data_IF_553019702734
#
_entry.id   IF_553019702734
#
_cell.length_a   1.000
_cell.length_b   1.000
_cell.length_c   1.000
_cell.angle_alpha   90.00
_cell.angle_beta   90.00
_cell.angle_gamma   90.00
#
_symmetry.space_group_name_H-M   'P 1'
#
loop_
_entity.id
_entity.type
_entity.pdbx_description
1 polymer ?
#
# COMPACT_ATOMS: atom_id res chain seq x y z
N UNK A 1 9.60 -6.32 13.43
CA UNK A 1 10.34 -6.85 13.02
C UNK A 1 12.08 -6.28 14.09
N UNK A 2 12.38 -6.47 15.53
CA UNK A 2 13.61 -6.16 15.82
C UNK A 2 14.85 -5.47 14.30
N UNK A 3 15.04 -6.21 13.80
CA UNK A 3 16.08 -6.26 12.80
C UNK A 3 16.18 -5.24 11.73
N UNK A 4 15.03 -5.13 11.71
CA UNK A 4 14.32 -4.00 10.46
C UNK A 4 14.64 -2.92 11.35
N UNK A 5 14.14 -2.55 12.16
CA UNK A 5 13.85 -1.00 13.20
C UNK A 5 15.61 -1.01 13.78
N UNK A 6 16.46 -1.88 13.63
CA UNK A 6 17.54 -1.54 13.92
C UNK A 6 18.76 -1.27 12.35
N UNK A 7 18.17 -1.46 11.40
CA UNK A 7 18.59 -1.63 9.97
C UNK A 7 18.25 -0.11 9.82
N UNK A 8 16.94 -0.02 9.89
CA UNK A 8 16.36 1.67 9.54
C UNK A 8 17.04 2.67 10.50
N UNK A 9 17.59 2.26 11.45
CA UNK A 9 18.32 3.42 12.29
C UNK A 9 19.73 3.55 11.96
N UNK A 10 20.44 2.70 11.22
CA UNK A 10 21.56 2.62 10.69
C UNK A 10 21.93 2.31 9.34
N UNK A 11 20.92 2.71 8.76
CA UNK A 11 20.70 2.37 7.21
C UNK A 11 22.23 3.51 6.15
N UNK A 12 22.10 4.54 6.40
CA UNK A 12 23.15 5.35 6.19
C UNK A 12 24.26 5.68 6.69
N UNK A 13 24.58 4.85 7.99
CA UNK A 13 25.78 4.90 8.91
C UNK A 13 27.44 4.53 8.38
N UNK A 14 26.94 3.41 7.02
CA UNK A 14 28.57 2.97 6.47
C UNK A 14 28.31 4.06 5.15
N UNK A 15 27.27 4.72 4.80
CA UNK A 15 27.60 5.88 3.74
C UNK A 15 28.39 7.13 4.16
N UNK A 16 27.68 7.52 5.49
CA UNK A 16 27.78 9.03 5.73
C UNK A 16 29.16 8.84 6.97
N UNK A 17 29.85 7.67 7.55
CA UNK A 17 30.54 8.06 8.77
C UNK A 17 31.62 7.10 8.37
N UNK A 18 32.82 6.87 9.05
CA UNK A 18 34.16 5.83 9.21
C UNK A 18 33.23 4.77 9.62
N UNK A 19 32.39 4.13 9.55
CA UNK A 19 32.18 3.23 10.34
C UNK A 19 31.65 2.04 9.54
N UNK A 20 32.45 0.86 9.24
CA UNK A 20 32.18 -0.32 8.17
C UNK A 20 31.11 -1.20 8.52
N UNK A 21 31.38 -1.80 7.41
CA UNK A 21 30.29 -3.16 7.35
C UNK A 21 30.93 -4.41 8.08
N UNK A 22 31.97 -4.38 8.49
CA UNK A 22 32.48 -5.21 9.49
C UNK A 22 32.11 -5.13 10.94
N UNK A 23 32.52 -3.55 11.13
CA UNK A 23 32.27 -3.32 12.58
C UNK A 23 30.60 -3.19 12.78
N UNK A 24 29.81 -2.80 11.90
CA UNK A 24 28.29 -3.28 11.63
C UNK A 24 28.02 -4.62 12.56
N UNK A 25 28.56 -5.54 11.09
CA UNK A 25 28.56 -7.33 11.76
C UNK A 25 29.10 -7.63 12.96
N UNK A 26 29.94 -7.20 13.67
CA UNK A 26 30.46 -7.59 14.87
C UNK A 26 29.05 -7.41 16.47
N UNK A 27 29.06 -6.16 16.11
CA UNK A 27 28.18 -5.20 16.74
C UNK A 27 26.53 -5.69 16.66
N UNK A 28 25.56 -5.93 15.47
CA UNK A 28 24.28 -5.94 15.26
C UNK A 28 24.32 -7.61 14.79
N UNK A 29 25.26 -8.39 14.41
CA UNK A 29 25.01 -9.70 13.70
C UNK A 29 24.85 -9.57 11.72
N UNK A 30 24.99 -10.54 11.52
CA UNK A 30 24.86 -10.45 9.87
C UNK A 30 23.57 -10.58 9.14
N UNK A 31 22.49 -10.42 9.78
CA UNK A 31 21.02 -9.92 9.72
C UNK A 31 21.06 -8.77 9.26
N UNK A 32 21.12 -7.84 10.71
CA UNK A 32 21.69 -6.43 10.38
C UNK A 32 22.70 -5.56 9.18
N UNK A 33 23.64 -6.11 9.26
CA UNK A 33 24.91 -5.89 7.93
C UNK A 33 24.06 -6.00 7.06
N UNK A 34 23.56 -7.28 6.68
CA UNK A 34 22.86 -7.74 5.19
C UNK A 34 21.87 -6.32 4.37
N UNK A 35 20.60 -6.42 5.95
CA UNK A 35 19.96 -5.47 5.31
C UNK A 35 20.28 -4.13 5.04
N UNK A 36 21.36 -3.46 5.84
CA UNK A 36 22.49 -2.22 5.76
C UNK A 36 23.34 -1.97 4.30
N UNK A 37 23.96 -3.10 3.97
CA UNK A 37 24.38 -3.21 2.70
C UNK A 37 23.63 -3.59 1.56
N UNK A 38 22.45 -3.99 1.64
CA UNK A 38 21.34 -3.90 0.83
C UNK A 38 20.86 -2.89 0.43
N UNK A 39 20.55 -1.96 1.59
CA UNK A 39 19.71 -0.31 1.52
C UNK A 39 20.91 0.33 0.49
N UNK A 40 22.47 0.71 0.85
CA UNK A 40 23.39 1.14 0.58
C UNK A 40 23.96 0.97 -0.84
N UNK A 41 23.73 -0.02 -1.34
CA UNK A 41 23.88 -0.42 -2.80
C UNK A 41 22.80 0.18 -3.41
N UNK A 42 21.62 -0.03 -3.17
CA UNK A 42 20.30 0.94 -4.26
C UNK A 42 21.05 2.30 -4.21
N UNK A 43 21.54 2.94 -3.38
CA UNK A 43 21.93 4.74 -3.44
C UNK A 43 22.71 4.69 -4.14
N UNK A 44 23.57 4.12 -4.47
CA UNK A 44 25.15 4.09 -4.82
C UNK A 44 24.49 4.17 -6.69
N UNK A 45 23.09 3.12 -6.95
CA UNK A 45 22.39 3.67 -8.95
C UNK A 45 22.73 4.95 -8.88
N UNK A 46 23.57 5.12 -10.19
CA UNK A 46 23.41 6.43 -11.14
C UNK A 46 21.77 6.64 -12.00
N UNK A 47 20.90 7.46 -11.82
CA UNK A 47 20.21 7.94 -12.69
C UNK A 47 20.90 8.35 -13.76
N UNK A 48 19.90 7.44 -14.86
CA UNK A 48 20.29 8.31 -16.54
C UNK A 48 19.02 7.16 -16.76
N UNK A 49 18.37 7.83 -18.01
CA UNK A 49 17.07 7.30 -18.61
C UNK A 49 17.64 5.52 -18.85
N UNK A 50 18.32 4.65 -19.27
CA UNK A 50 19.18 4.09 -19.46
C UNK A 50 19.46 3.02 -18.09
N UNK A 51 19.25 4.32 -17.25
CA UNK A 51 19.45 3.54 -15.75
C UNK A 51 18.31 3.33 -14.73
N UNK A 52 17.16 3.18 -15.59
CA UNK A 52 16.16 3.80 -14.52
C UNK A 52 15.70 1.48 -14.71
N UNK A 53 15.48 1.12 -15.63
CA UNK A 53 15.54 -0.37 -15.81
C UNK A 53 16.89 -1.38 -15.20
N UNK A 54 17.99 -0.49 -15.40
CA UNK A 54 19.01 -0.91 -14.08
C UNK A 54 18.52 -0.73 -12.90
N UNK A 55 18.49 0.49 -12.01
CA UNK A 55 18.01 0.58 -10.91
C UNK A 55 16.69 -0.31 -10.36
N UNK A 56 15.95 -0.61 -11.22
CA UNK A 56 14.53 -1.48 -11.27
C UNK A 56 15.03 -3.11 -10.75
N UNK A 57 16.01 -3.51 -11.91
CA UNK A 57 17.13 -5.10 -11.86
C UNK A 57 18.09 -4.77 -10.23
N UNK A 58 18.42 -4.01 -10.40
CA UNK A 58 19.69 -4.02 -8.69
C UNK A 58 18.08 -4.19 -7.81
N UNK A 59 17.63 -3.21 -7.23
CA UNK A 59 15.88 -3.57 -6.41
C UNK A 59 15.34 -4.79 -6.92
N UNK A 60 15.09 -5.07 -7.87
CA UNK A 60 14.66 -7.18 -7.62
C UNK A 60 16.01 -8.09 -7.10
N UNK A 61 17.10 -7.34 -7.12
CA UNK A 61 18.25 -8.51 -6.87
C UNK A 61 18.31 -8.56 -5.31
N UNK A 62 18.38 -7.47 -4.78
CA UNK A 62 18.20 -6.57 -3.85
C UNK A 62 16.71 -7.37 -2.74
N UNK A 63 16.24 -7.51 -3.30
CA UNK A 63 14.55 -7.84 -2.84
C UNK A 63 14.84 -9.62 -2.62
N UNK A 64 15.58 -10.17 -4.10
CA UNK A 64 15.43 -11.46 -3.79
C UNK A 64 16.03 -12.28 -2.77
N UNK A 65 16.91 -11.35 -2.00
CA UNK A 65 17.54 -11.56 -1.14
C UNK A 65 16.88 -11.35 0.74
N UNK A 66 16.61 -9.95 0.40
CA UNK A 66 15.65 -10.25 1.71
C UNK A 66 14.32 -8.66 1.34
N UNK A 67 12.99 -8.73 1.30
CA UNK A 67 11.81 -8.24 1.11
C UNK A 67 12.42 -6.86 2.20
N UNK A 68 12.49 -7.03 3.43
CA UNK A 68 12.93 -5.80 4.49
C UNK A 68 13.90 -4.41 4.03
N UNK A 69 14.53 -4.93 2.99
CA UNK A 69 15.39 -4.06 3.05
C UNK A 69 14.31 -2.59 1.46
N UNK A 70 13.38 -3.08 0.62
CA UNK A 70 12.84 -2.27 0.27
C UNK A 70 12.00 -1.82 0.68
N UNK A 71 11.35 -2.30 2.56
CA UNK A 71 10.54 -1.33 3.32
C UNK A 71 11.18 0.01 4.24
N UNK A 72 12.58 -0.58 4.31
CA UNK A 72 13.26 0.60 4.72
C UNK A 72 14.09 1.62 3.91
N UNK A 73 14.01 1.09 2.52
CA UNK A 73 14.27 2.02 1.34
C UNK A 73 12.89 3.15 1.49
N UNK A 74 11.47 2.44 1.54
CA UNK A 74 10.51 3.17 0.63
C UNK A 74 10.35 4.27 2.08
N UNK A 75 10.52 3.62 3.41
CA UNK A 75 10.61 4.12 4.68
C UNK A 75 11.58 5.77 4.36
N UNK A 76 12.79 5.75 4.41
CA UNK A 76 13.62 6.54 3.89
C UNK A 76 13.26 7.68 2.52
N UNK A 77 12.68 6.98 1.48
CA UNK A 77 12.23 7.57 0.81
C UNK A 77 11.10 8.47 1.30
N UNK A 78 9.89 7.81 1.58
CA UNK A 78 9.04 9.20 2.51
C UNK A 78 9.02 9.89 3.17
N UNK A 79 10.28 9.19 3.82
CA UNK A 79 10.65 10.84 4.87
C UNK A 79 11.35 11.61 4.19
N UNK A 80 12.06 11.53 3.10
CA UNK A 80 12.62 12.45 2.47
C UNK A 80 12.08 13.11 1.51
N UNK A 81 10.67 12.60 1.25
CA UNK A 81 9.48 13.49 0.28
C UNK A 81 8.63 14.21 1.35
N UNK A 82 8.60 13.71 2.55
CA UNK A 82 8.36 14.99 3.69
C UNK A 82 8.88 15.74 3.88
N UNK A 83 10.39 15.89 3.83
CA UNK A 83 11.39 17.21 4.21
C UNK A 83 11.72 17.85 2.96
N UNK A 84 10.86 17.72 1.52
CA UNK A 84 11.62 18.39 0.12
C UNK A 84 11.95 19.94 0.08
N UNK A 85 11.38 20.40 1.23
CA UNK A 85 11.64 21.81 1.93
C UNK A 85 12.57 22.87 1.60
N UNK A 86 13.53 22.41 1.94
CA UNK A 86 15.01 22.40 2.18
C UNK A 86 15.52 22.40 0.98
N UNK A 87 15.50 21.80 0.14
CA UNK A 87 16.02 21.36 -1.13
C UNK A 87 15.95 22.37 -1.83
N UNK A 88 16.93 22.80 -3.26
CA UNK A 88 16.60 23.56 -4.63
C UNK A 88 15.32 23.11 -5.18
N UNK A 89 14.95 23.65 -6.17
CA UNK A 89 13.25 23.47 -6.75
C UNK A 89 13.83 22.08 -7.57
N UNK A 90 15.00 22.40 -8.67
CA UNK A 90 15.59 21.42 -9.64
C UNK A 90 16.28 20.11 -9.04
N UNK A 91 16.67 19.98 -7.52
CA UNK A 91 16.93 18.68 -6.71
C UNK A 91 15.03 17.91 -6.35
N UNK A 92 14.50 18.73 -5.89
CA UNK A 92 13.13 18.76 -5.34
C UNK A 92 12.12 18.04 -7.17
N UNK A 93 11.86 18.41 -7.66
CA UNK A 93 11.67 17.93 -9.35
C UNK A 93 12.27 16.70 -9.47
N UNK A 94 13.74 16.48 -9.24
CA UNK A 94 14.04 15.30 -9.65
C UNK A 94 13.84 13.71 -8.88
N UNK A 95 14.25 14.64 -7.86
CA UNK A 95 13.34 13.41 -6.33
C UNK A 95 11.85 12.78 -6.53
N UNK A 96 11.41 14.16 -6.89
CA UNK A 96 9.77 13.96 -7.04
C UNK A 96 9.44 12.84 -8.35
N UNK A 97 9.57 13.43 -9.29
CA UNK A 97 9.75 12.15 -10.67
C UNK A 97 10.47 10.85 -10.08
N UNK A 98 11.25 10.79 -10.18
CA UNK A 98 11.82 9.36 -9.43
C UNK A 98 10.87 8.88 -8.32
N UNK A 99 10.29 9.43 -7.72
CA UNK A 99 9.39 8.89 -6.95
C UNK A 99 8.23 8.20 -7.32
N UNK A 100 7.32 8.93 -7.99
CA UNK A 100 6.16 8.54 -9.13
C UNK A 100 6.68 7.80 -9.56
N UNK A 101 7.45 8.00 -10.55
CA UNK A 101 8.09 6.57 -11.79
C UNK A 101 8.69 5.56 -11.15
N UNK A 102 9.73 5.24 -9.92
CA UNK A 102 9.96 3.99 -9.70
C UNK A 102 9.13 3.90 -8.40
N UNK A 103 9.70 4.43 -7.21
CA UNK A 103 8.92 4.17 -5.66
C UNK A 103 7.73 3.87 -5.25
N UNK A 104 6.68 4.70 -6.43
CA UNK A 104 5.08 4.67 -5.86
C UNK A 104 4.70 3.75 -6.95
N UNK A 105 4.97 2.89 -7.85
CA UNK A 105 4.70 1.81 -8.44
C UNK A 105 5.27 0.57 -7.37
N UNK A 106 6.65 0.64 -7.45
CA UNK A 106 7.45 -0.57 -6.21
C UNK A 106 6.44 -0.84 -4.62
N UNK A 107 5.81 0.46 -4.35
CA UNK A 107 4.85 0.53 -3.17
C UNK A 107 3.84 -0.46 -3.09
N UNK A 108 3.41 0.13 -4.61
CA UNK A 108 1.94 -0.75 -5.13
C UNK A 108 2.18 -2.04 -5.35
N UNK A 109 3.12 -2.44 -5.50
CA UNK A 109 3.28 -4.06 -5.75
C UNK A 109 3.60 -4.81 -4.63
N UNK A 110 4.21 -4.41 -3.89
CA UNK A 110 4.53 -4.67 -2.42
C UNK A 110 3.11 -4.73 -1.79
N UNK A 111 2.25 -4.13 -1.90
CA UNK A 111 0.93 -3.73 -1.66
C UNK A 111 0.47 -2.80 -0.25
N UNK A 112 1.70 -2.13 -0.29
CA UNK A 112 1.87 -1.25 0.43
C UNK A 112 1.55 0.66 -0.22
N UNK A 113 -0.07 -0.09 0.29
CA UNK A 113 -1.14 1.14 -0.49
C UNK A 113 -1.20 2.91 0.77
N UNK A 114 -0.71 2.99 1.84
CA UNK A 114 -0.51 3.85 2.79
C UNK A 114 0.95 4.72 1.95
N UNK A 115 1.68 3.82 2.17
CA UNK A 115 2.97 5.06 1.23
C UNK A 115 2.87 4.99 0.08
N UNK A 116 2.12 4.04 -0.54
CA UNK A 116 2.27 4.96 -2.33
C UNK A 116 1.06 6.04 -2.39
N UNK A 117 0.16 5.99 -1.83
CA UNK A 117 -0.26 7.32 -1.88
C UNK A 117 -0.02 8.70 -1.50
N UNK A 118 0.91 8.53 -0.47
CA UNK A 118 0.96 9.21 0.11
C UNK A 118 2.40 10.11 -0.67
N UNK A 119 3.40 8.95 -0.82
CA UNK A 119 4.73 8.96 -1.93
C UNK A 119 4.00 9.87 -3.35
N UNK A 120 2.89 9.47 -3.81
CA UNK A 120 1.95 10.29 -4.86
C UNK A 120 2.03 10.97 -4.83
N UNK A 121 0.96 11.56 -3.90
CA UNK A 121 0.18 12.74 -2.99
C UNK A 121 1.26 13.84 -3.27
N UNK A 122 2.90 13.56 -2.45
CA UNK A 122 3.72 14.82 -1.92
C UNK A 122 4.31 15.08 -3.44
N UNK A 123 4.91 13.65 -4.40
CA UNK A 123 5.39 13.83 -5.66
C UNK A 123 4.58 14.84 -6.46
N UNK A 124 3.65 14.25 -6.38
CA UNK A 124 2.27 15.83 -7.19
C UNK A 124 2.27 17.17 -7.10
N UNK A 125 1.81 17.36 -5.71
CA UNK A 125 1.99 18.43 -5.08
C UNK A 125 3.32 19.66 -5.41
N UNK A 126 4.71 18.61 -5.85
CA UNK A 126 5.81 19.34 -6.32
C UNK A 126 5.89 19.20 -7.78
N UNK A 127 5.67 18.17 -8.40
CA UNK A 127 5.83 18.34 -9.40
C UNK A 127 4.50 19.27 -10.38
N UNK A 128 3.24 19.31 -10.04
CA UNK A 128 2.71 20.38 -10.30
C UNK A 128 1.75 21.15 -9.81
N UNK A 129 2.36 21.68 -8.71
CA UNK A 129 1.81 22.40 -7.78
C UNK A 129 0.59 23.64 -8.11
N UNK A 130 0.34 24.04 -9.50
CA UNK A 130 -1.04 24.90 -9.99
C UNK A 130 -1.91 23.80 -10.18
N UNK A 131 -1.72 22.43 -10.51
CA UNK A 131 -3.11 21.82 -10.22
C UNK A 131 -3.16 20.78 -9.16
N UNK A 132 -2.20 21.08 -8.25
CA UNK A 132 -2.44 20.67 -7.33
C UNK A 132 -3.41 21.50 -5.92
N UNK A 133 -2.74 22.82 -5.74
CA UNK A 133 -3.57 23.84 -5.71
C UNK A 133 -5.31 23.65 -6.30
N UNK A 134 -5.45 23.64 -7.65
CA UNK A 134 -6.91 23.74 -8.07
C UNK A 134 -8.06 22.37 -7.89
N UNK A 135 -7.11 21.19 -7.51
CA UNK A 135 -7.88 20.08 -6.89
C UNK A 135 -8.32 20.61 -5.45
N UNK A 136 -7.35 20.61 -4.79
CA UNK A 136 -7.45 20.92 -3.58
C UNK A 136 -8.72 21.74 -3.25
N UNK A 137 -8.58 23.45 -4.10
CA UNK A 137 -9.69 23.84 -3.95
C UNK A 137 -11.13 23.55 -4.39
N UNK A 138 -10.94 22.54 -5.52
CA UNK A 138 -12.11 22.30 -5.98
C UNK A 138 -12.50 20.88 -5.06
N UNK A 139 -11.90 20.19 -4.19
CA UNK A 139 -12.29 19.19 -3.75
C UNK A 139 -13.11 20.09 -2.16
N UNK A 140 -12.49 21.21 -2.10
CA UNK A 140 -12.79 21.97 -0.55
C UNK A 140 -14.03 22.48 -0.40
N UNK A 141 -14.36 22.88 -1.76
CA UNK A 141 -15.74 23.60 -2.30
C UNK A 141 -17.12 22.71 -2.19
N UNK A 142 -16.38 21.74 -2.51
CA UNK A 142 -17.51 20.29 -2.64
C UNK A 142 -17.39 19.47 -1.15
N UNK A 143 -16.76 19.69 -0.47
CA UNK A 143 -15.92 18.90 0.91
C UNK A 143 -17.90 19.02 1.40
N UNK A 144 -18.78 19.93 1.99
CA UNK A 144 -19.69 19.95 3.07
C UNK A 144 -20.46 19.06 2.92
N UNK A 145 -20.87 19.22 1.22
CA UNK A 145 -22.04 18.16 0.49
C UNK A 145 -21.93 17.21 0.95
N UNK A 146 -20.81 16.68 0.26
CA UNK A 146 -20.25 15.46 0.18
C UNK A 146 -20.65 14.61 1.98
N UNK A 147 -19.83 15.04 2.66
CA UNK A 147 -19.65 15.30 4.04
C UNK A 147 -21.43 14.88 4.86
N UNK A 148 -21.57 15.53 4.78
CA UNK A 148 -23.49 15.31 4.88
C UNK A 148 -24.14 13.85 4.34
N UNK A 149 -23.41 14.22 2.55
CA UNK A 149 -24.00 12.54 2.34
C UNK A 149 -23.48 11.87 3.09
N UNK A 150 -22.22 11.70 2.99
CA UNK A 150 -21.55 10.85 3.01
C UNK A 150 -21.89 10.17 4.53
N UNK A 151 -22.45 10.78 5.73
CA UNK A 151 -23.18 10.89 7.23
C UNK A 151 -24.14 10.16 7.27
N UNK A 152 -24.85 10.72 5.86
CA UNK A 152 -26.59 9.57 5.53
C UNK A 152 -25.87 8.42 5.35
N UNK A 153 -25.65 8.23 4.32
CA UNK A 153 -25.15 6.96 3.57
C UNK A 153 -24.56 5.77 5.00
N UNK A 154 -23.44 6.74 5.26
CA UNK A 154 -22.74 5.71 6.53
C UNK A 154 -23.68 5.30 7.38
N UNK A 155 -24.50 6.39 8.13
CA UNK A 155 -25.54 5.76 8.96
C UNK A 155 -26.76 4.76 8.70
N UNK A 156 -27.46 4.95 7.44
CA UNK A 156 -28.37 4.01 6.70
C UNK A 156 -27.36 2.91 6.88
N UNK A 157 -26.17 2.70 6.41
CA UNK A 157 -25.99 1.27 5.99
C UNK A 157 -25.26 0.69 7.28
N UNK A 158 -25.23 1.41 8.44
CA UNK A 158 -24.86 1.21 9.50
C UNK A 158 -26.12 0.41 10.48
N UNK A 159 -27.28 1.42 10.04
CA UNK A 159 -28.19 0.73 11.14
C UNK A 159 -28.85 -0.59 10.36
N UNK A 160 -28.55 -0.50 8.72
CA UNK A 160 -29.03 -2.47 8.36
C UNK A 160 -28.27 -3.29 8.70
N UNK A 161 -26.88 -2.91 8.88
CA UNK A 161 -25.88 -4.15 9.16
C UNK A 161 -25.92 -4.20 10.53
N UNK A 162 -26.70 -3.12 11.71
CA UNK A 162 -27.17 -3.91 13.24
C UNK A 162 -28.57 -4.57 13.06
N UNK A 163 -29.25 -3.85 12.28
CA UNK A 163 -30.81 -4.89 11.73
C UNK A 163 -30.73 -6.33 11.63
N UNK A 164 -29.51 -6.88 10.83
CA UNK A 164 -28.82 -7.89 9.95
C UNK A 164 -27.81 -8.56 11.37
N UNK A 165 -27.63 -8.15 12.01
CA UNK A 165 -27.03 -8.31 13.58
C UNK A 165 -25.66 -9.28 13.18
N UNK A 166 -24.88 -7.96 12.17
CA UNK A 166 -23.15 -8.04 11.90
C UNK A 166 -22.73 -6.83 12.50
N UNK A 167 -21.92 -7.21 13.20
CA UNK A 167 -20.94 -5.94 13.86
C UNK A 167 -19.87 -5.68 12.63
N UNK A 168 -20.41 -4.29 12.44
CA UNK A 168 -19.27 -4.00 11.31
C UNK A 168 -18.85 -2.43 11.67
N UNK A 169 -17.61 -2.03 11.06
CA UNK A 169 -17.39 -0.44 11.31
C UNK A 169 -17.33 0.15 9.70
N UNK A 170 -18.41 1.09 9.40
CA UNK A 170 -18.17 1.54 8.64
C UNK A 170 -17.65 3.02 8.23
N UNK A 171 -17.18 3.16 7.85
CA UNK A 171 -16.14 4.63 7.55
C UNK A 171 -16.29 4.77 5.92
N UNK A 172 -15.93 6.66 5.52
CA UNK A 172 -16.07 7.04 4.52
C UNK A 172 -14.12 6.52 3.68
N UNK A 173 -14.27 6.68 2.83
CA UNK A 173 -13.02 6.55 2.24
C UNK A 173 -12.60 7.66 1.60
N UNK A 174 -11.57 8.73 2.24
CA UNK A 174 -10.62 9.37 1.08
C UNK A 174 -9.92 9.68 -0.18
N UNK A 175 -10.69 10.29 -1.50
CA UNK A 175 -9.81 10.34 -2.08
C UNK A 175 -8.44 11.05 -2.41
N UNK A 176 -7.51 9.88 -2.84
CA UNK A 176 -5.86 11.21 -3.28
C UNK A 176 -5.94 11.71 -3.81
N UNK A 177 -5.46 12.78 -4.23
CA UNK A 177 -5.73 13.87 -4.87
C UNK A 177 -4.66 13.71 -6.50
N UNK A 178 -3.96 12.79 -6.24
CA UNK A 178 -3.19 12.06 -7.56
C UNK A 178 -4.06 11.26 -8.24
N UNK A 179 -4.69 10.46 -7.23
CA UNK A 179 -6.07 9.73 -8.15
C UNK A 179 -7.10 10.02 -8.54
N UNK A 180 -7.38 11.27 -7.82
CA UNK A 180 -8.02 12.18 -8.58
C UNK A 180 -7.47 13.06 -10.34
N UNK A 181 -6.27 13.46 -9.85
CA UNK A 181 -5.42 13.69 -11.11
C UNK A 181 -5.68 13.41 -12.59
N UNK A 182 -5.24 11.85 -11.75
CA UNK A 182 -4.64 10.57 -13.13
C UNK A 182 -6.61 10.31 -13.35
N UNK A 183 -7.55 10.38 -12.88
CA UNK A 183 -8.66 10.39 -13.42
C UNK A 183 -9.50 11.10 -15.15
N UNK A 184 -8.93 12.70 -14.36
CA UNK A 184 -9.03 13.48 -14.93
C UNK A 184 -8.58 13.91 -16.39
N UNK A 185 -7.43 13.25 -16.40
CA UNK A 185 -6.42 13.48 -17.51
C UNK A 185 -6.63 12.27 -18.79
N UNK A 186 -6.37 10.99 -17.50
CA UNK A 186 -6.15 10.24 -18.53
C UNK A 186 -7.12 9.28 -19.27
N UNK A 187 -8.57 9.41 -18.33
CA UNK A 187 -10.08 9.47 -18.53
C UNK A 187 -10.82 10.57 -19.22
N UNK A 188 -10.31 11.74 -19.07
CA UNK A 188 -11.59 13.02 -19.80
C UNK A 188 -12.60 12.69 -19.23
N UNK A 189 -12.25 12.63 -17.74
CA UNK A 189 -13.34 12.85 -17.06
C UNK A 189 -13.49 13.72 -16.65
N UNK A 190 -14.91 14.59 -16.06
CA UNK A 190 -15.17 15.89 -15.66
C UNK A 190 -15.28 15.17 -14.09
N UNK A 191 -14.70 16.54 -13.28
CA UNK A 191 -13.94 16.67 -12.32
C UNK A 191 -15.16 15.97 -11.28
N UNK A 192 -17.12 16.80 -11.54
CA UNK A 192 -17.99 16.24 -10.99
C UNK A 192 -18.50 14.83 -10.85
N UNK A 193 -18.09 14.01 -11.81
CA UNK A 193 -18.65 12.66 -12.26
C UNK A 193 -17.28 11.92 -11.36
N UNK A 194 -16.20 12.68 -11.39
CA UNK A 194 -15.31 11.61 -9.95
C UNK A 194 -15.57 11.68 -8.74
N UNK A 195 -15.81 13.12 -8.22
CA UNK A 195 -15.79 13.41 -7.04
C UNK A 195 -17.32 13.04 -6.56
N UNK A 196 -18.48 13.39 -7.11
CA UNK A 196 -19.88 12.91 -6.88
C UNK A 196 -20.12 11.57 -6.82
N UNK A 197 -18.93 10.37 -6.86
CA UNK A 197 -19.08 9.08 -6.32
C UNK A 197 -18.71 9.16 -5.04
N UNK A 198 -19.18 8.98 -4.00
CA UNK A 198 -18.78 8.35 -2.58
C UNK A 198 -18.69 7.25 -2.40
N UNK A 199 -17.48 6.93 -1.81
CA UNK A 199 -16.80 6.03 -1.40
C UNK A 199 -16.54 5.72 -0.19
N UNK A 200 -17.33 4.35 0.50
CA UNK A 200 -17.58 3.80 1.61
C UNK A 200 -16.61 2.39 2.00
N UNK A 201 -16.17 2.46 2.92
CA UNK A 201 -15.60 0.90 3.68
C UNK A 201 -16.36 0.17 4.87
N UNK A 202 -16.68 -0.77 4.85
CA UNK A 202 -17.14 -1.77 5.30
C UNK A 202 -16.09 -2.48 6.28
N UNK A 203 -15.81 -2.62 7.03
CA UNK A 203 -15.17 -3.53 8.08
C UNK A 203 -15.65 -4.93 8.84
N UNK A 204 -15.22 -5.84 8.94
CA UNK A 204 -15.83 -7.00 9.25
C UNK A 204 -14.70 -7.68 10.09
N UNK A 205 -15.97 -9.28 10.94
CA UNK A 205 -14.71 -9.64 11.37
C UNK A 205 -14.37 -11.27 10.45
N UNK A 206 -15.25 -11.82 9.95
CA UNK A 206 -14.95 -12.87 9.34
C UNK A 206 -15.57 -12.54 7.52
N UNK A 207 -14.95 -13.48 6.82
CA UNK A 207 -15.22 -13.99 5.40
C UNK A 207 -16.74 -13.60 5.35
N UNK A 208 -17.02 -14.61 5.71
CA UNK A 208 -19.11 -14.80 6.06
C UNK A 208 -19.56 -13.34 6.00
N UNK A 209 -18.81 -12.74 6.82
CA UNK A 209 -19.52 -11.30 7.26
C UNK A 209 -19.44 -10.30 5.89
N UNK A 210 -18.59 -10.47 5.14
CA UNK A 210 -18.39 -9.48 4.23
C UNK A 210 -19.44 -10.15 2.85
N UNK A 211 -19.68 -11.14 2.83
CA UNK A 211 -21.32 -11.87 1.85
C UNK A 211 -22.28 -11.25 2.66
N UNK A 212 -22.49 -11.66 4.04
CA UNK A 212 -23.33 -10.97 4.66
C UNK A 212 -24.04 -9.32 4.39
N UNK A 213 -22.84 -8.41 4.75
CA UNK A 213 -22.89 -7.56 4.24
C UNK A 213 -23.20 -7.28 2.65
N UNK A 214 -22.80 -7.52 1.89
CA UNK A 214 -22.83 -7.28 0.89
C UNK A 214 -24.34 -7.76 0.68
N UNK A 215 -25.20 -8.72 0.90
CA UNK A 215 -26.61 -9.05 0.58
C UNK A 215 -27.52 -7.79 1.44
N UNK A 216 -26.79 -7.52 2.76
CA UNK A 216 -27.65 -6.30 3.21
C UNK A 216 -27.37 -4.90 2.26
N UNK A 217 -26.75 -4.76 1.87
CA UNK A 217 -26.37 -3.26 1.30
C UNK A 217 -27.33 -3.82 -0.26
N UNK A 218 -27.42 -4.84 -1.09
CA UNK A 218 -27.85 -5.03 -2.24
C UNK A 218 -29.55 -5.38 -2.21
N UNK A 219 -29.83 -5.55 -0.57
CA UNK A 219 -31.66 -5.34 -0.46
C UNK A 219 -31.77 -3.99 -0.34
N UNK A 220 -30.94 -3.08 0.32
CA UNK A 220 -31.33 -1.54 0.58
C UNK A 220 -31.34 -1.13 -0.74
N UNK A 221 -30.62 -1.20 -1.75
CA UNK A 221 -29.79 -0.38 -2.91
C UNK A 221 -29.61 -1.16 -4.46
N UNK A 222 -30.15 -0.65 -5.34
CA UNK A 222 -29.83 -1.63 -6.66
C UNK A 222 -28.30 -1.81 -7.00
N UNK A 223 -27.91 -2.63 -7.42
CA UNK A 223 -26.41 -2.91 -7.69
C UNK A 223 -26.45 -2.14 -9.55
N UNK A 224 -25.49 -1.58 -9.45
CA UNK A 224 -24.75 -1.22 -11.16
C UNK A 224 -24.22 -2.22 -11.83
N UNK A 225 -25.28 -3.04 -12.55
CA UNK A 225 -24.50 -4.33 -13.21
C UNK A 225 -22.91 -3.78 -13.84
N UNK A 226 -22.18 -4.81 -13.77
CA UNK A 226 -20.78 -4.59 -14.50
C UNK A 226 -19.83 -4.14 -13.72
N UNK A 227 -20.53 -3.42 -12.76
CA UNK A 227 -19.42 -2.61 -11.13
C UNK A 227 -19.52 -3.35 -10.03
N UNK A 228 -19.32 -5.43 -10.07
CA UNK A 228 -19.35 -5.66 -8.69
C UNK A 228 -18.00 -6.60 -9.17
N UNK A 229 -17.05 -6.49 -7.89
CA UNK A 229 -15.81 -7.06 -8.57
C UNK A 229 -15.80 -8.07 -7.03
N UNK A 230 -15.37 -9.38 -6.97
CA UNK A 230 -14.80 -10.39 -5.99
C UNK A 230 -13.46 -10.46 -5.88
N UNK A 231 -12.85 -9.54 -5.05
CA UNK A 231 -11.37 -9.75 -4.76
C UNK A 231 -11.18 -10.34 -3.25
N UNK A 232 -12.34 -10.97 -3.00
CA UNK A 232 -11.94 -12.39 -1.82
C UNK A 232 -11.76 -13.51 -2.80
N UNK A 233 -12.91 -14.15 -3.63
CA UNK A 233 -12.33 -15.39 -4.23
C UNK A 233 -11.27 -15.23 -5.46
N UNK A 234 -11.14 -14.06 -5.82
CA UNK A 234 -10.05 -13.99 -6.84
C UNK A 234 -9.03 -12.91 -6.32
N UNK A 235 -8.13 -12.76 -5.51
CA UNK A 235 -7.21 -11.93 -5.38
C UNK A 235 -6.41 -11.05 -6.24
N UNK A 236 -6.20 -9.66 -6.29
CA UNK A 236 -5.28 -9.23 -7.18
C UNK A 236 -3.89 -9.90 -7.00
N UNK A 237 -2.90 -9.68 -7.94
CA UNK A 237 -1.79 -9.99 -8.12
C UNK A 237 -0.92 -9.57 -6.68
N UNK A 238 -0.84 -8.68 -6.14
CA UNK A 238 -0.88 -8.02 -4.90
C UNK A 238 -1.38 -8.44 -3.40
N UNK A 239 -1.92 -9.41 -3.61
CA UNK A 239 -2.06 -9.96 -2.49
C UNK A 239 -3.97 -9.35 -2.10
N UNK A 240 -4.15 -8.21 -2.55
CA UNK A 240 -5.26 -7.38 -2.38
C UNK A 240 -6.87 -8.27 -2.43
N UNK A 241 -7.32 -8.40 -1.31
CA UNK A 241 -8.66 -9.18 -0.72
C UNK A 241 -9.56 -8.18 -0.31
N UNK A 242 -10.79 -7.54 -1.11
CA UNK A 242 -12.19 -7.09 -0.69
C UNK A 242 -13.55 -7.48 -2.02
N UNK A 243 -14.32 -6.85 -1.28
CA UNK A 243 -15.58 -7.20 -2.65
C UNK A 243 -15.48 -5.92 -2.89
N UNK A 244 -15.79 -5.46 -3.98
CA UNK A 244 -16.05 -4.16 -4.04
C UNK A 244 -17.56 -3.84 -5.28
N UNK A 245 -18.53 -2.90 -4.71
CA UNK A 245 -19.58 -3.26 -5.42
C UNK A 245 -20.37 -1.19 -5.72
N UNK A 246 -20.53 -1.17 -6.79
CA UNK A 246 -21.25 0.34 -6.73
C UNK A 246 -22.98 -0.09 -6.85
N UNK A 247 -23.55 0.49 -6.15
CA UNK A 247 -24.99 1.04 -5.63
C UNK A 247 -25.21 1.89 -6.04
N UNK A 248 -27.02 2.45 -6.85
CA UNK A 248 -27.74 3.51 -6.36
C UNK A 248 -28.24 3.76 -5.23
N UNK A 249 -27.33 4.99 -4.13
CA UNK A 249 -27.85 5.19 -3.24
C UNK A 249 -28.74 6.37 -3.22
N UNK A 250 -29.32 7.25 -1.97
CA UNK A 250 -30.11 7.85 -1.78
C UNK A 250 -30.16 9.26 -2.89
N UNK A 251 -31.08 9.65 -3.42
CA UNK A 251 -30.91 10.90 -4.18
C UNK A 251 -30.23 10.21 -5.30
N UNK A 252 -30.09 8.97 -6.10
CA UNK A 252 -30.12 8.50 -7.29
C UNK A 252 -28.65 8.80 -7.37
N UNK A 253 -27.44 9.09 -6.47
CA UNK A 253 -26.31 9.15 -6.83
C UNK A 253 -25.48 7.79 -6.76
N UNK A 254 -24.51 7.34 -7.25
CA UNK A 254 -24.07 5.91 -6.79
C UNK A 254 -22.98 6.40 -6.07
N UNK A 255 -22.92 5.26 -5.46
CA UNK A 255 -22.10 4.90 -4.22
C UNK A 255 -21.56 4.13 -4.29
N UNK A 256 -19.45 3.70 -4.11
CA UNK A 256 -18.77 2.38 -3.99
C UNK A 256 -18.44 2.29 -2.71
N UNK A 257 -19.34 0.82 -2.64
CA UNK A 257 -18.73 0.12 -1.47
C UNK A 257 -17.32 -0.94 -1.37
N UNK A 258 -16.79 -0.69 -0.26
CA UNK A 258 -15.74 -1.83 -0.09
C UNK A 258 -15.98 -2.62 1.14
N UNK A 259 -16.07 -3.70 0.74
CA UNK A 259 -16.23 -4.31 1.68
C UNK A 259 -15.15 -5.58 2.04
N UNK A 260 -14.32 -5.63 3.42
CA UNK A 260 -13.71 -6.69 3.72
C UNK A 260 -12.78 -6.79 5.37
N UNK A 261 -13.00 -7.61 5.70
CA UNK A 261 -12.15 -8.23 7.12
C UNK A 261 -11.11 -7.24 7.70
N UNK A 262 -11.14 -6.98 8.82
CA UNK A 262 -10.07 -6.01 9.50
C UNK A 262 -9.02 -6.47 9.13
N UNK A 263 -8.17 -7.86 8.81
CA UNK A 263 -7.17 -8.46 8.48
C UNK A 263 -6.97 -7.85 6.80
N UNK A 264 -8.08 -8.33 5.92
CA UNK A 264 -7.80 -7.84 4.90
C UNK A 264 -7.67 -6.62 4.67
N UNK A 265 -8.31 -5.59 5.64
CA UNK A 265 -7.61 -4.41 5.79
C UNK A 265 -6.13 -4.07 5.84
N UNK A 266 -6.01 -4.85 7.10
CA UNK A 266 -4.35 -4.81 7.45
C UNK A 266 -3.45 -4.79 6.18
N UNK A 267 -3.70 -5.81 5.32
CA UNK A 267 -3.15 -6.61 4.28
C UNK A 267 -2.64 -5.23 3.47
N UNK A 268 -4.09 -5.01 3.06
CA UNK A 268 -4.20 -4.13 1.89
C UNK A 268 -3.83 -2.91 2.19
N UNK A 269 -3.59 -2.11 3.34
CA UNK A 269 -2.93 -1.03 4.16
C UNK A 269 -1.47 -1.30 3.86
N UNK A 270 -1.07 -2.16 4.45
CA UNK A 270 0.70 -2.63 4.86
C UNK A 270 1.29 -2.97 3.98
N UNK A 271 0.48 -4.19 3.26
CA UNK A 271 1.17 -4.97 2.11
C UNK A 271 1.77 -5.89 3.18
N UNK A 272 2.78 -6.06 2.15
CA UNK A 272 4.38 -7.55 2.73
C UNK A 272 4.99 -7.01 4.45
N UNK A 273 4.41 -6.32 4.76
CA UNK A 273 5.10 -5.40 6.10
C UNK A 273 3.61 -6.63 7.38
N UNK A 274 2.73 -6.32 6.97
CA UNK A 274 1.60 -6.93 7.95
C UNK A 274 1.72 -8.76 7.74
N UNK A 275 2.16 -9.31 6.71
CA UNK A 275 2.40 -10.38 6.83
C UNK A 275 2.94 -10.71 7.20
N UNK A 276 4.22 -10.29 7.78
CA UNK A 276 5.35 -10.04 8.63
C UNK A 276 5.29 -10.57 10.27
N UNK A 277 4.25 -9.58 10.50
CA UNK A 277 4.18 -9.49 12.15
C UNK A 277 2.98 -10.72 12.28
N UNK A 278 2.65 -11.36 11.57
CA UNK A 278 1.71 -12.48 12.01
C UNK A 278 2.81 -13.50 11.83
N UNK A 279 4.02 -13.50 10.97
CA UNK A 279 4.82 -14.88 11.31
C UNK A 279 5.60 -14.48 12.29
N UNK A 280 5.80 -13.58 13.14
CA UNK A 280 6.12 -13.57 14.57
C UNK A 280 5.51 -14.00 15.56
N UNK A 281 4.40 -13.53 15.89
CA UNK A 281 3.05 -13.85 16.87
C UNK A 281 2.65 -14.92 16.65
N UNK A 282 2.36 -15.85 15.43
CA UNK A 282 3.36 -17.05 15.41
C UNK A 282 3.98 -18.07 15.95
N UNK A 283 5.24 -17.01 15.44
CA UNK A 283 6.74 -18.35 16.36
C UNK A 283 6.41 -17.57 17.94
N UNK A 284 6.31 -16.36 18.44
CA UNK A 284 5.81 -16.01 19.72
C UNK A 284 5.11 -16.73 20.45
N UNK A 285 3.97 -16.94 19.82
CA UNK A 285 3.02 -17.95 20.18
C UNK A 285 3.81 -19.10 21.32
N UNK A 286 4.76 -19.80 20.53
CA UNK A 286 5.54 -20.93 20.79
C UNK A 286 6.35 -20.83 21.87
N UNK A 287 6.61 -19.49 22.46
CA UNK A 287 7.66 -19.25 23.45
C UNK A 287 6.73 -19.34 24.68
N UNK A 288 6.43 -20.63 25.40
CA UNK A 288 6.25 -20.69 27.28
C UNK A 288 6.79 -22.16 27.42
N UNK A 289 7.93 -22.73 27.29
CA UNK A 289 8.54 -23.35 28.27
C UNK A 289 8.78 -24.50 27.36
N UNK A 290 10.11 -25.14 27.28
CA UNK A 290 10.68 -26.07 27.41
C UNK A 290 12.04 -26.50 26.78
N UNK A 291 13.19 -26.50 27.63
CA UNK A 291 14.37 -27.14 26.74
C UNK A 291 14.40 -28.60 26.23
N UNK A 292 14.88 -28.60 24.77
CA UNK A 292 15.57 -29.78 24.55
C UNK A 292 15.08 -30.26 22.29
N UNK A 293 16.43 -29.67 21.92
CA UNK A 293 16.72 -29.70 20.57
C UNK A 293 15.77 -30.03 19.76
N UNK A 294 15.86 -29.04 18.57
CA UNK A 294 15.36 -28.58 17.45
C UNK A 294 14.79 -29.57 16.12
N UNK A 295 13.71 -29.63 16.21
CA UNK A 295 12.83 -30.75 15.33
C UNK A 295 12.16 -29.92 14.33
N UNK A 296 12.22 -30.27 13.27
CA UNK A 296 12.01 -29.56 11.89
C UNK A 296 9.95 -29.57 12.08
N UNK A 297 9.85 -28.43 12.23
CA UNK A 297 8.51 -28.12 12.27
C UNK A 297 7.87 -27.73 11.06
N UNK A 298 7.41 -28.70 10.46
CA UNK A 298 7.41 -28.67 8.83
C UNK A 298 6.77 -26.91 8.52
N UNK A 299 7.54 -26.12 7.64
CA UNK A 299 6.37 -25.18 6.74
C UNK A 299 5.38 -25.44 5.88
N UNK A 300 3.77 -24.77 6.22
CA UNK A 300 2.81 -24.54 5.81
C UNK A 300 2.76 -24.54 4.37
N UNK A 301 2.12 -24.93 3.82
CA UNK A 301 2.27 -25.08 1.93
C UNK A 301 1.31 -23.56 1.43
N UNK A 302 0.86 -23.34 2.52
CA UNK A 302 0.40 -21.84 2.04
C UNK A 302 1.02 -20.68 2.83
N UNK A 303 2.19 -21.01 3.52
CA UNK A 303 3.75 -20.26 3.55
C UNK A 303 4.33 -19.77 2.78
N UNK A 304 4.92 -21.24 1.56
CA UNK A 304 5.74 -20.94 0.20
C UNK A 304 5.43 -20.60 -1.08
N UNK A 305 3.61 -20.76 -0.97
CA UNK A 305 2.62 -20.74 -1.55
C UNK A 305 2.89 -18.95 -2.00
N UNK A 306 2.59 -18.12 -0.89
CA UNK A 306 2.04 -16.52 -0.85
C UNK A 306 4.41 -16.22 -0.81
N UNK A 307 5.24 -16.80 -0.62
CA UNK A 307 6.31 -16.53 -0.93
C UNK A 307 6.36 -16.50 -2.03
N UNK A 308 6.37 -17.09 -2.87
CA UNK A 308 6.15 -17.68 -4.25
C UNK A 308 5.33 -16.48 -4.95
N UNK A 309 4.31 -16.01 -4.22
CA UNK A 309 3.97 -15.00 -5.40
C UNK A 309 4.17 -14.35 -5.45
N UNK A 310 5.20 -13.09 -4.54
CA UNK A 310 5.73 -12.01 -4.64
C UNK A 310 7.18 -12.62 -5.36
N UNK A 311 7.61 -13.27 -5.42
CA UNK A 311 9.00 -14.07 -6.75
C UNK A 311 7.99 -13.78 -7.73
N UNK A 312 6.79 -14.32 -7.82
CA UNK A 312 6.59 -14.50 -9.44
C UNK A 312 6.29 -12.97 -9.74
N UNK A 313 6.15 -12.07 -8.90
CA UNK A 313 5.57 -10.64 -9.78
C UNK A 313 6.85 -10.05 -9.81
N UNK A 314 8.27 -10.59 -9.41
CA UNK A 314 9.21 -10.01 -9.65
C UNK A 314 10.62 -10.20 -11.00
N UNK A 315 9.55 -12.04 -11.15
CA UNK A 315 10.03 -12.77 -12.91
C UNK A 315 8.80 -11.86 -13.72
N UNK A 316 8.24 -11.45 -13.48
CA UNK A 316 7.29 -10.94 -14.31
C UNK A 316 7.81 -9.69 -14.63
N UNK A 317 8.44 -9.00 -13.54
CA UNK A 317 8.98 -7.51 -14.23
C UNK A 317 9.69 -7.29 -14.72
N UNK A 318 11.00 -8.56 -14.44
CA UNK A 318 12.03 -9.02 -15.15
C UNK A 318 11.68 -9.08 -16.93
N UNK A 319 10.47 -9.78 -17.06
CA UNK A 319 9.89 -10.06 -18.65
C UNK A 319 9.79 -8.95 -19.13
N UNK A 320 8.87 -7.59 -18.64
CA UNK A 320 8.35 -6.32 -19.15
C UNK A 320 9.72 -5.67 -18.93
N UNK A 321 10.91 -6.01 -18.36
CA UNK A 321 11.89 -4.79 -18.80
C UNK A 321 13.02 -5.63 -19.44
N UNK A 322 12.53 -6.50 -20.56
CA UNK A 322 13.28 -6.96 -21.28
C UNK A 322 12.39 -7.09 -22.41
N UNK A 323 11.47 -6.79 -22.45
CA UNK A 323 11.01 -6.44 -24.19
C UNK A 323 11.00 -5.03 -24.38
N UNK A 324 11.54 -4.31 -25.08
CA UNK A 324 11.56 -2.79 -25.13
C UNK A 324 10.76 -1.61 -26.04
#
# INVERSE_FOLDING_TARGET
>A
DPATLMAGLLHDTVEDTEYGLEDLRRDFGDVVTLLVDGVTKLDKVKFGEAAQAETVRKMVVAMAKDPRVLVIKLADRLHNMRTMRYLKREKQEKKARETLEIYAPLAHRLGMNTIKWELEDLAFAILYPKMYDEIVRLVAERAPKRDEYLAVVTDEVQQDLRAARIKATVTGRPKHYYSVYQKMIVRGRDFAEIYDLVGIRVLVDTVRDCYAALGTVHARWNPVPGRFKDYIAMPKFNMYQSLHTTVIGPGGKPVELQIRTFDMHRRAEYGIAAHWKYKQEAVAGASKVRTDAPKSSGKSKDDHLNDMAWLRQLLDWQKETEDP
#
